data_IF_829976878758
#
_entry.id   IF_829976878758
#
_cell.length_a   1.000
_cell.length_b   1.000
_cell.length_c   1.000
_cell.angle_alpha   90.00
_cell.angle_beta   90.00
_cell.angle_gamma   90.00
#
_symmetry.space_group_name_H-M   'P 1'
#
loop_
_entity.id
_entity.type
_entity.pdbx_description
1 polymer ?
#
# COMPACT_ATOMS: atom_id res chain seq x y z
N UNK A 1 14.49 -10.02 2.84
CA UNK A 1 13.70 -10.73 2.57
C UNK A 1 14.56 -12.17 1.73
N UNK A 2 13.84 -13.72 2.70
CA UNK A 2 14.36 -14.61 2.34
C UNK A 2 14.13 -15.01 0.99
N UNK A 3 14.95 -15.56 -0.04
CA UNK A 3 14.11 -16.10 -1.41
C UNK A 3 13.11 -17.72 -1.00
N UNK A 4 12.47 -17.86 -1.90
CA UNK A 4 11.77 -18.84 -2.18
C UNK A 4 12.47 -20.48 -1.62
N UNK A 5 13.87 -20.80 -2.55
CA UNK A 5 14.91 -21.57 -1.71
C UNK A 5 15.08 -21.83 -0.74
N UNK A 6 15.47 -20.37 0.01
CA UNK A 6 15.89 -20.24 1.42
C UNK A 6 14.69 -20.43 2.27
N UNK A 7 13.75 -20.47 2.13
CA UNK A 7 11.94 -20.48 2.51
C UNK A 7 12.32 -22.13 2.83
N UNK A 8 12.32 -22.65 1.97
CA UNK A 8 12.05 -24.27 1.68
C UNK A 8 13.49 -24.88 2.53
N UNK A 9 14.58 -24.09 2.36
CA UNK A 9 15.70 -25.05 2.98
C UNK A 9 15.17 -25.16 4.97
N UNK A 10 14.89 -23.97 4.71
CA UNK A 10 14.27 -23.11 6.27
C UNK A 10 12.75 -24.10 7.15
N UNK A 11 12.11 -24.59 6.01
CA UNK A 11 10.71 -25.49 6.55
C UNK A 11 11.44 -26.98 6.31
N UNK A 12 12.39 -27.19 5.61
CA UNK A 12 12.72 -28.50 5.48
C UNK A 12 13.80 -28.70 6.88
N UNK A 13 14.73 -27.62 6.96
CA UNK A 13 15.30 -27.76 7.93
C UNK A 13 15.07 -27.88 9.39
N UNK A 14 13.52 -26.91 9.85
CA UNK A 14 12.60 -27.47 10.71
C UNK A 14 11.96 -29.02 11.31
N UNK A 15 11.56 -28.93 10.06
CA UNK A 15 10.97 -30.62 10.01
C UNK A 15 11.88 -31.47 10.69
N UNK A 16 13.00 -31.38 9.98
CA UNK A 16 14.46 -32.42 9.75
C UNK A 16 15.08 -32.56 11.33
N UNK A 17 14.47 -31.06 12.49
CA UNK A 17 14.81 -31.04 13.61
C UNK A 17 13.99 -30.93 14.78
N UNK A 18 12.49 -31.99 13.97
CA UNK A 18 11.33 -32.09 14.81
C UNK A 18 10.44 -31.15 15.59
N UNK A 19 11.20 -30.13 14.60
CA UNK A 19 9.86 -28.63 14.76
C UNK A 19 10.95 -27.48 16.08
N UNK A 20 11.87 -28.38 16.25
CA UNK A 20 13.29 -27.29 17.21
C UNK A 20 13.79 -25.98 16.55
N UNK A 21 13.10 -24.95 16.56
CA UNK A 21 13.44 -24.14 16.28
C UNK A 21 15.13 -23.73 16.48
N UNK A 22 15.45 -23.73 17.60
CA UNK A 22 16.66 -23.41 18.25
C UNK A 22 17.79 -24.55 17.60
N UNK A 23 16.97 -25.58 17.34
CA UNK A 23 18.16 -26.50 17.07
C UNK A 23 17.98 -26.37 15.49
N UNK A 24 16.72 -26.29 14.85
CA UNK A 24 16.71 -26.19 13.44
C UNK A 24 18.28 -24.95 12.51
N UNK A 25 17.86 -24.21 13.75
CA UNK A 25 18.80 -22.56 13.60
C UNK A 25 20.02 -23.30 13.44
N UNK A 26 20.83 -23.76 14.29
CA UNK A 26 22.18 -24.35 14.33
C UNK A 26 22.66 -25.34 13.33
N UNK A 27 21.43 -26.41 12.92
CA UNK A 27 21.57 -27.13 11.87
C UNK A 27 21.67 -26.25 10.54
N UNK A 28 20.90 -25.27 10.66
CA UNK A 28 20.96 -24.35 9.42
C UNK A 28 22.26 -23.81 8.98
N UNK A 29 23.04 -23.29 9.86
CA UNK A 29 23.94 -22.28 10.19
C UNK A 29 25.12 -23.65 9.62
N UNK A 30 25.14 -24.76 10.18
CA UNK A 30 26.02 -26.16 9.44
C UNK A 30 25.86 -26.36 7.91
N UNK A 31 24.51 -26.23 7.92
CA UNK A 31 24.11 -26.60 6.51
C UNK A 31 24.21 -25.43 4.99
N UNK A 32 24.43 -24.55 5.64
CA UNK A 32 24.37 -23.46 4.52
C UNK A 32 25.21 -22.36 5.69
N UNK A 33 26.47 -22.69 5.67
CA UNK A 33 27.66 -21.39 6.15
C UNK A 33 27.67 -19.83 5.50
N UNK A 34 27.30 -19.79 4.31
CA UNK A 34 27.77 -18.90 3.34
C UNK A 34 26.36 -17.99 3.48
N UNK A 35 24.99 -18.43 3.97
CA UNK A 35 24.17 -17.86 3.86
C UNK A 35 23.26 -17.00 5.01
N UNK A 36 22.73 -16.49 4.89
CA UNK A 36 21.71 -15.29 6.00
C UNK A 36 21.45 -16.34 6.68
N UNK A 37 21.71 -16.52 7.84
CA UNK A 37 21.18 -17.09 9.00
C UNK A 37 19.80 -16.19 9.75
N UNK A 38 18.39 -17.45 9.13
CA UNK A 38 17.37 -17.02 9.67
C UNK A 38 17.36 -16.99 11.14
N UNK A 39 16.57 -16.06 12.09
CA UNK A 39 16.37 -16.02 13.68
C UNK A 39 14.80 -17.38 13.80
N UNK A 40 15.42 -17.83 15.19
CA UNK A 40 14.37 -18.88 15.64
C UNK A 40 12.90 -18.79 15.23
N UNK A 41 12.38 -17.60 15.26
CA UNK A 41 11.20 -17.40 14.80
C UNK A 41 10.76 -17.14 13.49
N UNK A 42 11.79 -17.62 12.76
CA UNK A 42 11.87 -16.97 11.56
C UNK A 42 11.16 -18.81 10.76
N UNK A 43 11.69 -19.94 11.49
CA UNK A 43 11.29 -21.48 11.13
C UNK A 43 10.26 -21.73 11.94
N UNK A 44 9.43 -21.24 13.27
CA UNK A 44 7.98 -21.16 13.10
C UNK A 44 7.27 -20.44 12.09
N UNK A 45 7.48 -19.46 11.92
CA UNK A 45 7.07 -18.57 11.22
C UNK A 45 6.46 -18.92 9.92
N UNK A 46 7.69 -19.97 9.58
CA UNK A 46 7.58 -20.36 7.72
C UNK A 46 6.55 -21.31 7.65
N UNK A 47 6.66 -22.70 8.59
CA UNK A 47 5.90 -23.77 9.53
C UNK A 47 4.12 -23.30 9.51
N UNK A 48 4.13 -22.66 10.22
CA UNK A 48 3.19 -21.39 10.12
C UNK A 48 2.31 -21.75 9.04
N UNK A 49 2.48 -20.55 8.31
CA UNK A 49 2.40 -20.16 7.29
C UNK A 49 2.09 -21.41 5.94
N UNK A 50 2.93 -22.04 5.86
CA UNK A 50 2.85 -23.37 5.34
C UNK A 50 1.37 -24.09 5.74
N UNK A 51 0.88 -24.00 6.85
CA UNK A 51 -0.37 -24.82 7.73
C UNK A 51 -1.67 -23.93 6.88
N UNK A 52 -1.15 -22.31 7.62
CA UNK A 52 -2.27 -21.92 7.50
C UNK A 52 -2.96 -21.40 6.08
N UNK A 53 -1.90 -21.04 5.45
CA UNK A 53 -2.13 -20.39 3.92
C UNK A 53 -1.63 -21.26 2.41
N UNK A 54 -0.98 -22.55 2.68
CA UNK A 54 -0.42 -23.27 1.90
C UNK A 54 0.86 -22.62 1.21
N UNK A 55 1.44 -21.34 1.56
CA UNK A 55 2.67 -20.81 1.00
C UNK A 55 3.91 -20.95 2.10
N UNK A 56 4.91 -20.96 1.70
CA UNK A 56 6.32 -20.31 2.14
C UNK A 56 6.29 -18.98 2.12
N UNK A 57 5.53 -17.82 1.65
CA UNK A 57 6.38 -16.74 1.11
C UNK A 57 5.63 -15.86 2.10
N UNK A 58 5.86 -14.62 2.72
CA UNK A 58 5.10 -13.63 3.57
C UNK A 58 3.93 -13.13 2.25
N UNK A 59 2.48 -13.35 2.90
CA UNK A 59 2.01 -12.45 1.91
C UNK A 59 2.18 -10.62 2.26
N UNK A 60 2.36 -9.95 1.54
CA UNK A 60 2.66 -8.55 1.67
C UNK A 60 1.27 -8.22 1.42
N UNK A 61 0.23 -7.80 2.96
CA UNK A 61 -0.61 -6.96 2.26
C UNK A 61 -0.98 -5.96 1.31
N UNK A 62 -0.57 -6.00 0.08
CA UNK A 62 -0.86 -5.09 -1.04
C UNK A 62 -1.58 -3.99 -0.66
N UNK A 63 -2.93 -4.44 0.12
CA UNK A 63 -4.48 -3.88 0.42
C UNK A 63 -3.57 -2.69 1.66
N UNK A 64 -3.46 -2.02 0.85
CA UNK A 64 -3.35 -0.65 2.15
C UNK A 64 -4.87 -0.41 2.60
N UNK A 65 -5.33 0.78 3.67
CA UNK A 65 -6.71 0.55 4.35
C UNK A 65 -7.68 1.03 3.26
N UNK A 66 -9.22 0.26 3.78
CA UNK A 66 -10.14 0.69 2.30
C UNK A 66 -9.83 1.83 2.28
N UNK A 67 -10.10 2.21 1.27
CA UNK A 67 -10.41 3.65 0.73
C UNK A 67 -11.60 3.40 0.42
N UNK A 68 -12.46 4.84 0.85
CA UNK A 68 -13.65 5.08 0.51
C UNK A 68 -13.93 4.79 -1.23
N UNK A 69 -15.02 4.00 -1.39
CA UNK A 69 -14.98 3.99 -3.05
C UNK A 69 -15.67 5.19 -3.57
N UNK A 70 -14.91 5.48 -4.96
CA UNK A 70 -14.63 6.43 -5.53
C UNK A 70 -14.42 7.91 -4.64
N UNK A 71 -14.16 7.85 -3.29
CA UNK A 71 -13.33 8.94 -2.88
C UNK A 71 -12.63 10.29 -3.70
N UNK A 72 -11.84 9.46 -4.50
CA UNK A 72 -10.30 10.23 -5.17
C UNK A 72 -11.45 11.13 -6.36
N UNK A 73 -12.44 10.47 -7.02
CA UNK A 73 -13.08 10.89 -7.89
C UNK A 73 -13.99 11.92 -7.49
N UNK A 74 -14.97 11.99 -6.27
CA UNK A 74 -15.61 13.17 -5.94
C UNK A 74 -14.82 14.16 -5.21
N UNK A 75 -13.72 13.92 -5.00
CA UNK A 75 -12.58 15.27 -4.17
C UNK A 75 -13.05 15.99 -5.35
N UNK A 76 -12.17 15.12 -6.46
CA UNK A 76 -11.50 15.80 -8.35
C UNK A 76 -12.69 16.56 -8.41
N UNK A 77 -14.12 16.38 -8.49
CA UNK A 77 -15.11 16.41 -9.59
C UNK A 77 -15.73 18.30 -8.50
N UNK A 78 -16.06 18.01 -7.20
CA UNK A 78 -16.05 18.91 -5.89
C UNK A 78 -15.23 20.15 -6.29
N UNK A 79 -13.90 19.78 -6.60
CA UNK A 79 -12.48 21.07 -7.10
C UNK A 79 -13.35 21.59 -8.50
N UNK A 80 -13.51 20.87 -9.21
CA UNK A 80 -13.63 20.90 -10.70
C UNK A 80 -15.01 21.69 -10.92
N UNK A 81 -15.86 21.76 -9.95
CA UNK A 81 -17.12 22.16 -10.42
C UNK A 81 -16.84 23.97 -9.57
N UNK A 82 -16.08 23.69 -8.43
CA UNK A 82 -15.86 24.80 -7.56
C UNK A 82 -14.18 24.92 -7.64
N UNK A 83 -13.73 25.91 -8.00
CA UNK A 83 -12.05 25.65 -7.91
C UNK A 83 -11.64 26.76 -6.97
N UNK A 84 -12.50 27.13 -6.23
CA UNK A 84 -12.51 28.21 -4.98
C UNK A 84 -12.98 27.71 -3.56
N UNK A 85 -13.47 26.67 -3.36
CA UNK A 85 -14.14 26.07 -2.46
C UNK A 85 -13.13 25.51 -1.69
N UNK A 86 -12.85 25.27 -0.13
CA UNK A 86 -11.69 25.32 0.55
C UNK A 86 -11.72 23.70 0.91
N UNK A 87 -10.41 23.19 0.98
CA UNK A 87 -10.57 21.71 0.95
C UNK A 87 -11.25 20.91 2.40
N UNK A 88 -11.66 22.06 3.23
CA UNK A 88 -12.22 21.63 4.94
C UNK A 88 -13.60 21.81 4.19
N UNK A 89 -14.47 22.39 3.28
CA UNK A 89 -15.57 22.29 2.96
C UNK A 89 -15.99 21.01 2.21
N UNK A 90 -14.71 20.76 1.26
CA UNK A 90 -14.85 19.06 0.21
C UNK A 90 -15.01 18.03 1.80
N UNK A 91 -14.16 18.07 2.77
CA UNK A 91 -14.14 17.37 3.53
C UNK A 91 -15.30 17.17 4.58
N UNK A 92 -16.14 18.19 4.43
CA UNK A 92 -17.47 17.78 5.44
C UNK A 92 -18.60 17.62 4.40
N UNK A 93 -18.54 17.82 2.89
CA UNK A 93 -19.46 17.15 2.56
C UNK A 93 -18.93 15.69 2.03
N UNK A 94 -18.19 15.46 1.66
CA UNK A 94 -17.94 14.14 1.46
C UNK A 94 -17.99 13.19 2.63
N UNK A 95 -17.71 13.54 3.70
CA UNK A 95 -17.65 12.77 5.04
C UNK A 95 -16.68 11.98 5.67
N UNK A 96 -15.51 13.06 4.99
CA UNK A 96 -14.23 12.70 5.22
C UNK A 96 -13.16 13.24 5.69
N UNK A 97 -12.28 12.95 6.41
CA UNK A 97 -11.03 14.15 7.23
C UNK A 97 -10.21 15.30 5.73
N UNK A 98 -10.10 16.14 6.42
CA UNK A 98 -9.43 17.04 5.44
C UNK A 98 -8.10 16.37 4.66
N UNK A 99 -6.60 15.52 5.80
CA UNK A 99 -6.01 15.23 5.49
C UNK A 99 -6.13 14.01 4.18
N UNK A 100 -7.17 13.32 3.76
CA UNK A 100 -7.47 12.42 2.78
C UNK A 100 -7.93 13.47 1.60
N UNK A 101 -8.52 14.61 1.92
CA UNK A 101 -8.98 15.67 0.81
C UNK A 101 -7.15 15.83 0.44
N UNK A 102 -6.82 16.40 1.44
CA UNK A 102 -5.57 16.81 0.62
C UNK A 102 -4.39 16.00 0.03
N UNK A 103 -4.53 14.69 1.14
CA UNK A 103 -4.00 13.54 0.21
C UNK A 103 -4.20 13.09 -1.44
N UNK A 104 -5.38 13.48 -1.63
CA UNK A 104 -5.79 12.80 -2.87
C UNK A 104 -5.53 14.51 -3.82
N UNK A 105 -5.61 15.47 -3.57
CA UNK A 105 -4.87 16.44 -4.36
C UNK A 105 -3.36 16.75 -4.63
N UNK A 106 -2.59 16.39 -3.17
CA UNK A 106 -1.19 15.76 -3.40
C UNK A 106 -0.99 14.93 -4.37
N UNK A 107 -1.69 14.42 -4.51
CA UNK A 107 -1.56 12.70 -5.48
C UNK A 107 -1.39 12.98 -7.03
N UNK A 108 -3.13 13.59 -7.25
CA UNK A 108 -3.29 14.45 -8.57
C UNK A 108 -2.69 15.79 -8.89
N UNK A 109 -2.13 16.05 -7.89
CA UNK A 109 -0.83 17.34 -8.07
C UNK A 109 -1.70 18.71 -8.42
N UNK A 110 -2.99 19.29 -7.85
CA UNK A 110 -3.37 20.38 -7.41
C UNK A 110 -2.33 20.69 -6.62
N UNK A 111 -1.50 21.71 -6.26
CA UNK A 111 -0.82 22.16 -5.39
C UNK A 111 -1.86 23.64 -4.99
N UNK A 112 -2.80 23.55 -3.97
CA UNK A 112 -3.16 24.25 -2.89
C UNK A 112 -2.31 24.32 -1.67
N UNK A 113 -1.20 25.00 -1.33
CA UNK A 113 -0.29 25.79 -0.75
C UNK A 113 -1.42 26.95 -0.38
N UNK A 114 -2.16 26.44 0.89
CA UNK A 114 -2.63 27.73 1.28
C UNK A 114 -2.29 29.36 1.13
N UNK A 115 -3.07 29.94 1.50
CA UNK A 115 -3.37 31.75 1.13
C UNK A 115 -2.24 32.55 0.45
N UNK A 116 -3.01 33.15 0.09
CA UNK A 116 -2.43 34.69 -0.90
C UNK A 116 -1.52 34.55 -2.02
N UNK A 117 -2.16 34.29 -3.28
CA UNK A 117 -2.30 35.64 -4.34
C UNK A 117 -3.18 35.56 -5.49
N UNK A 118 -3.47 36.83 -5.61
CA UNK A 118 -4.29 36.94 -7.07
C UNK A 118 -4.73 36.23 -8.21
N UNK A 119 -6.23 36.54 -8.28
CA UNK A 119 -7.35 36.40 -9.26
C UNK A 119 -6.56 36.96 -10.70
N UNK A 120 -6.11 36.02 -11.63
CA UNK A 120 -5.90 36.60 -13.30
C UNK A 120 -5.56 35.46 -13.32
N UNK A 121 -6.34 34.66 -14.70
CA UNK A 121 -5.64 33.58 -15.70
C UNK A 121 -5.86 32.08 -15.03
N UNK A 122 -6.33 31.22 -15.55
CA UNK A 122 -6.59 30.09 -15.91
C UNK A 122 -7.74 29.66 -16.21
N UNK A 123 -8.17 30.04 -17.55
CA UNK A 123 -9.19 29.41 -18.15
C UNK A 123 -8.89 29.10 -19.02
N UNK A 124 -9.49 27.18 -19.10
CA UNK A 124 -9.30 26.65 -20.61
C UNK A 124 -7.77 25.59 -20.53
N UNK A 125 -8.31 24.71 -20.05
CA UNK A 125 -7.65 23.01 -20.43
C UNK A 125 -8.26 21.70 -19.88
N UNK A 126 -9.35 22.13 -18.80
CA UNK A 126 -9.66 20.74 -18.33
C UNK A 126 -10.77 20.64 -19.17
N UNK A 127 -11.52 21.65 -20.15
CA UNK A 127 -12.73 21.53 -20.60
C UNK A 127 -12.85 20.20 -21.97
N UNK A 128 -11.24 19.83 -22.22
CA UNK A 128 -11.39 19.25 -23.35
C UNK A 128 -11.42 17.57 -23.55
N UNK A 129 -11.30 17.01 -22.17
CA UNK A 129 -10.68 15.47 -22.24
C UNK A 129 -12.25 14.76 -21.48
N UNK A 130 -13.36 15.35 -21.39
CA UNK A 130 -14.34 15.14 -20.78
C UNK A 130 -15.91 14.49 -21.52
N UNK A 131 -15.92 15.42 -22.89
CA UNK A 131 -16.87 15.70 -24.38
C UNK A 131 -16.42 14.71 -24.73
N UNK A 132 -15.94 13.81 -25.08
CA UNK A 132 -15.59 12.61 -25.98
C UNK A 132 -15.79 11.55 -25.50
N UNK A 133 -16.42 11.29 -23.72
CA UNK A 133 -16.99 9.80 -23.64
C UNK A 133 -18.59 9.82 -22.93
N UNK A 134 -19.17 10.90 -23.38
CA UNK A 134 -20.65 10.95 -23.60
C UNK A 134 -21.63 11.52 -24.79
N UNK A 135 -20.96 11.47 -26.06
CA UNK A 135 -21.13 11.13 -27.15
C UNK A 135 -21.20 9.74 -28.15
N UNK A 136 -22.03 9.51 -27.88
CA UNK A 136 -23.16 8.12 -28.56
C UNK A 136 -24.24 7.60 -27.67
#
# INVERSE_FOLDING_TARGET
>A
MFTFEELSDIHLTYGEMHCNALAARRRYAQKFPNRRLPSAPTFVAVDRRARETGSLCRHLHVAGRPRIAHLDERVLAAVNVNPRTSTRRIAAELHACQRTVNRVLNRERFMLTTTSQCKHSFRLTVLLAYSTVNGC
#
